data_IF_441827912692
#
_entry.id   IF_441827912692
#
_cell.length_a   1.000
_cell.length_b   1.000
_cell.length_c   1.000
_cell.angle_alpha   90.00
_cell.angle_beta   90.00
_cell.angle_gamma   90.00
#
_symmetry.space_group_name_H-M   'P 1'
#
loop_
_entity.id
_entity.type
_entity.pdbx_description
1 polymer ?
#
# COMPACT_ATOMS: atom_id res chain seq x y z
N UNK A 1 -27.45 3.76 3.50
CA UNK A 1 -26.14 3.71 4.80
C UNK A 1 -25.54 2.39 3.81
N UNK A 2 -24.25 2.17 4.14
CA UNK A 2 -23.07 1.58 3.44
C UNK A 2 -23.39 0.54 4.67
N UNK A 3 -23.79 -0.56 4.26
CA UNK A 3 -23.79 -2.00 4.97
C UNK A 3 -22.19 -3.04 5.01
N UNK A 4 -21.93 -2.71 3.85
CA UNK A 4 -20.24 -3.23 4.11
C UNK A 4 -19.20 -2.67 4.90
N UNK A 5 -18.15 -3.43 5.01
CA UNK A 5 -17.34 -2.88 6.09
C UNK A 5 -16.01 -2.78 4.86
N UNK A 6 -14.72 -1.71 5.35
CA UNK A 6 -14.45 -1.14 4.38
C UNK A 6 -13.02 -1.48 4.53
N UNK A 7 -12.62 -1.53 6.15
CA UNK A 7 -11.30 -1.65 6.67
C UNK A 7 -11.32 -3.49 6.19
N UNK A 8 -10.22 -3.85 6.20
CA UNK A 8 -9.97 -5.17 6.78
C UNK A 8 -8.50 -5.72 7.28
N UNK A 9 -8.49 -6.52 8.38
CA UNK A 9 -7.46 -6.85 9.08
C UNK A 9 -6.72 -8.38 8.67
N UNK A 10 -7.62 -8.64 7.50
CA UNK A 10 -7.23 -10.17 7.10
C UNK A 10 -5.99 -10.61 6.33
N UNK A 11 -5.05 -9.95 6.17
CA UNK A 11 -3.91 -10.26 6.21
C UNK A 11 -2.58 -10.54 6.97
N UNK A 12 -1.98 -11.42 6.45
CA UNK A 12 -1.13 -12.26 7.93
C UNK A 12 -0.01 -10.92 7.77
N UNK A 13 0.43 -10.51 6.76
CA UNK A 13 1.29 -9.48 6.80
C UNK A 13 1.05 -8.31 7.72
N UNK A 14 0.09 -7.66 7.50
CA UNK A 14 -1.11 -6.70 8.55
C UNK A 14 -0.93 -7.15 9.83
N UNK A 15 -0.85 -8.66 9.93
CA UNK A 15 -1.62 -8.76 11.64
C UNK A 15 0.21 -9.09 12.71
N UNK A 16 0.84 -9.15 11.76
CA UNK A 16 2.28 -8.79 12.08
C UNK A 16 3.06 -7.75 12.84
N UNK A 17 2.29 -6.83 12.55
CA UNK A 17 2.35 -5.51 13.63
C UNK A 17 1.92 -5.02 15.04
N UNK A 18 0.98 -6.52 15.37
CA UNK A 18 0.67 -6.25 16.73
C UNK A 18 1.90 -6.36 17.78
N UNK A 19 3.08 -7.00 16.95
CA UNK A 19 4.08 -7.80 18.03
C UNK A 19 5.10 -6.20 17.81
N UNK A 20 4.91 -5.38 16.71
CA UNK A 20 5.29 -4.21 17.37
C UNK A 20 4.87 -2.81 17.60
N UNK A 21 3.43 -3.25 18.19
CA UNK A 21 2.48 -2.55 19.10
C UNK A 21 1.94 -1.69 18.04
N UNK A 22 1.73 -2.07 16.98
CA UNK A 22 0.74 -1.92 15.96
C UNK A 22 -0.56 -2.63 15.31
N UNK A 23 -1.74 -2.34 15.57
CA UNK A 23 -2.71 -2.39 15.05
C UNK A 23 -3.05 -2.23 13.31
N UNK A 24 -2.68 -2.32 12.58
CA UNK A 24 -3.13 -2.44 11.16
C UNK A 24 -4.31 -2.38 10.70
N UNK A 25 -5.07 -1.99 10.03
CA UNK A 25 -5.79 -1.91 8.95
C UNK A 25 -5.43 -1.44 7.55
N UNK A 26 -6.49 -1.75 6.83
CA UNK A 26 -6.49 -1.03 5.17
C UNK A 26 -7.56 -1.60 4.46
N UNK A 27 -8.18 -1.03 3.02
CA UNK A 27 -8.45 -1.00 2.28
C UNK A 27 -7.98 -1.97 1.04
N UNK A 28 -8.64 -3.37 0.55
CA UNK A 28 -8.83 -3.52 -0.20
C UNK A 28 -9.80 -3.34 -1.44
N UNK A 29 -9.29 -2.31 -2.54
CA UNK A 29 -10.16 -2.27 -3.82
C UNK A 29 -10.02 -2.93 -5.31
N UNK A 30 -10.65 -3.60 -5.90
CA UNK A 30 -10.15 -4.20 -7.38
C UNK A 30 -9.24 -3.26 -8.08
N UNK A 31 -8.09 -4.11 -7.79
CA UNK A 31 -6.83 -3.55 -8.45
C UNK A 31 -7.29 -3.61 -10.37
N UNK A 32 -6.18 -2.25 -11.05
CA UNK A 32 -6.38 -1.93 -12.04
C UNK A 32 -7.68 -1.73 -12.39
N UNK A 33 -8.54 -1.90 -13.48
CA UNK A 33 -9.67 -1.63 -14.01
C UNK A 33 -10.84 -2.75 -13.96
N UNK A 34 -10.93 -3.61 -12.78
CA UNK A 34 -11.73 -5.00 -12.39
C UNK A 34 -12.85 -4.40 -12.50
N UNK A 35 -13.53 -3.36 -11.71
CA UNK A 35 -14.20 -2.64 -11.22
C UNK A 35 -14.97 -2.15 -12.09
N UNK A 36 -14.58 -2.14 -13.33
CA UNK A 36 -14.48 -1.11 -14.77
C UNK A 36 -14.26 0.57 -14.17
N UNK A 37 -13.83 0.83 -12.67
CA UNK A 37 -12.76 1.91 -12.82
C UNK A 37 -10.80 1.65 -12.54
N UNK A 38 -10.92 2.59 -12.94
CA UNK A 38 -9.14 2.70 -12.74
C UNK A 38 -8.22 2.97 -10.98
N UNK A 39 -8.09 2.05 -10.53
CA UNK A 39 -7.61 2.66 -9.30
C UNK A 39 -6.29 2.36 -9.18
N UNK A 40 -5.13 2.02 -10.12
CA UNK A 40 -3.74 1.58 -10.14
C UNK A 40 -3.07 2.72 -11.78
N UNK A 41 -3.29 3.69 -11.41
CA UNK A 41 -3.13 4.20 -12.77
C UNK A 41 -1.43 4.11 -13.22
N UNK A 42 -0.43 4.25 -12.33
CA UNK A 42 0.71 3.72 -12.58
C UNK A 42 1.27 2.77 -12.80
N UNK A 43 0.30 1.44 -12.77
CA UNK A 43 0.67 0.28 -13.28
C UNK A 43 1.81 -0.20 -14.07
N UNK A 44 2.62 -1.19 -14.21
CA UNK A 44 3.24 -1.67 -15.33
C UNK A 44 2.20 -3.00 -15.75
N UNK A 45 2.58 -3.42 -17.01
CA UNK A 45 2.43 -4.87 -17.52
C UNK A 45 2.65 -6.29 -16.41
N UNK A 46 4.05 -5.89 -15.46
CA UNK A 46 4.26 -6.76 -14.79
C UNK A 46 3.42 -6.62 -13.33
N UNK A 47 3.42 -5.46 -13.10
CA UNK A 47 2.60 -5.37 -12.08
C UNK A 47 1.36 -5.78 -11.68
N UNK A 48 0.62 -5.48 -13.12
CA UNK A 48 -0.57 -6.29 -13.32
C UNK A 48 -0.65 -7.55 -13.13
N UNK A 49 -0.22 -8.40 -13.59
CA UNK A 49 -0.16 -9.93 -13.99
C UNK A 49 0.10 -10.32 -12.70
N UNK A 50 1.34 -9.94 -11.84
CA UNK A 50 1.97 -10.15 -10.70
C UNK A 50 1.19 -9.83 -9.66
N UNK A 51 -0.02 -8.89 -9.48
CA UNK A 51 -0.53 -8.33 -8.74
C UNK A 51 -1.53 -9.44 -7.27
N UNK A 52 -0.97 -8.83 -6.35
CA UNK A 52 -1.33 -9.70 -4.82
C UNK A 52 -2.89 -10.24 -4.88
N UNK A 53 -3.28 -9.48 -5.89
CA UNK A 53 -4.89 -10.09 -6.28
C UNK A 53 -5.11 -11.21 -6.36
N UNK A 54 -4.13 -11.68 -6.48
CA UNK A 54 -4.19 -13.25 -7.52
C UNK A 54 -3.70 -14.07 -6.64
N UNK A 55 -3.10 -13.77 -5.09
CA UNK A 55 -2.62 -14.86 -4.15
C UNK A 55 -3.72 -14.75 -2.99
N UNK A 56 -3.19 -15.94 -2.58
CA UNK A 56 -4.44 -16.21 -1.21
C UNK A 56 -5.60 -16.34 -1.42
N UNK A 57 -6.00 -15.68 -0.35
CA UNK A 57 -7.57 -15.35 -0.21
C UNK A 57 -8.33 -14.66 -1.17
N UNK A 58 -7.15 -13.25 -2.26
CA UNK A 58 -7.44 -12.69 -3.35
C UNK A 58 -8.39 -13.54 -4.87
N UNK A 59 -7.75 -14.82 -4.55
CA UNK A 59 -7.90 -15.57 -5.45
C UNK A 59 -10.14 -16.04 -5.44
N UNK A 60 -10.55 -16.07 -4.35
CA UNK A 60 -11.95 -15.86 -3.86
C UNK A 60 -12.93 -15.15 -4.46
N UNK A 61 -13.62 -15.74 -5.04
CA UNK A 61 -14.99 -14.67 -6.08
C UNK A 61 -15.53 -14.07 -5.17
N UNK A 62 -15.91 -14.39 -4.03
CA UNK A 62 -16.65 -13.15 -3.17
C UNK A 62 -15.55 -12.49 -2.69
N UNK A 63 -14.33 -12.28 -2.46
CA UNK A 63 -13.07 -11.85 -2.08
C UNK A 63 -13.09 -10.61 -3.17
N UNK A 64 -13.22 -11.26 -4.55
CA UNK A 64 -13.18 -10.54 -5.20
C UNK A 64 -14.40 -9.66 -5.73
N UNK A 65 -15.39 -9.97 -5.68
CA UNK A 65 -17.17 -9.60 -5.45
C UNK A 65 -17.24 -8.05 -4.81
N UNK A 66 -16.14 -8.68 -3.27
CA UNK A 66 -16.06 -7.57 -2.15
C UNK A 66 -15.71 -6.14 -2.26
N UNK A 67 -14.61 -6.61 -3.21
CA UNK A 67 -13.78 -5.56 -3.64
C UNK A 67 -14.06 -4.63 -4.96
N UNK A 68 -14.55 -5.47 -5.60
CA UNK A 68 -15.45 -4.81 -6.65
C UNK A 68 -16.57 -3.66 -6.53
N UNK A 69 -17.12 -4.38 -5.56
CA UNK A 69 -18.48 -3.48 -4.77
C UNK A 69 -17.66 -2.30 -3.98
N UNK A 70 -16.91 -2.34 -3.34
CA UNK A 70 -15.96 -1.51 -2.82
C UNK A 70 -15.77 -0.40 -3.71
N UNK A 71 -14.99 -0.93 -4.51
CA UNK A 71 -14.42 0.47 -5.69
C UNK A 71 -15.73 0.66 -6.09
N UNK A 72 -16.63 0.31 -6.61
CA UNK A 72 -17.54 0.71 -7.10
C UNK A 72 -18.45 1.87 -6.35
N UNK A 73 -18.50 1.65 -5.03
CA UNK A 73 -18.83 2.48 -3.98
C UNK A 73 -17.70 3.68 -3.71
N UNK A 74 -16.78 3.26 -3.69
CA UNK A 74 -15.50 4.45 -4.04
C UNK A 74 -16.17 6.20 -4.93
N UNK A 75 -16.28 5.34 -5.75
CA UNK A 75 -16.71 6.33 -7.23
C UNK A 75 -17.32 6.47 -7.28
N UNK A 76 -19.28 5.75 -6.88
CA UNK A 76 -20.40 6.17 -6.81
C UNK A 76 -21.18 7.38 -5.77
N UNK A 77 -20.51 6.68 -4.72
CA UNK A 77 -20.99 6.96 -3.76
C UNK A 77 -19.76 7.56 -2.39
N UNK A 78 -19.26 8.79 -3.50
CA UNK A 78 -17.73 9.18 -2.57
C UNK A 78 -17.60 9.68 -1.12
N UNK A 79 -18.48 10.86 -0.99
CA UNK A 79 -18.82 10.87 -0.02
C UNK A 79 -19.53 9.95 1.10
N UNK A 80 -20.63 9.31 1.18
CA UNK A 80 -20.95 8.23 2.38
C UNK A 80 -19.82 7.60 2.25
N UNK A 81 -18.52 6.75 1.48
CA UNK A 81 -17.68 5.83 1.27
C UNK A 81 -16.76 6.52 2.07
N UNK A 82 -16.09 7.91 2.14
CA UNK A 82 -15.30 9.04 3.75
C UNK A 82 -15.99 8.83 4.31
N UNK A 83 -17.66 8.96 4.49
CA UNK A 83 -18.14 9.45 6.20
C UNK A 83 -17.97 7.72 6.90
N UNK A 84 -18.24 6.68 5.92
CA UNK A 84 -17.99 5.52 6.40
C UNK A 84 -16.52 4.82 7.16
N UNK A 85 -15.60 5.55 6.30
CA UNK A 85 -14.52 5.12 6.19
C UNK A 85 -13.41 5.70 7.72
N UNK A 86 -13.87 6.87 8.01
CA UNK A 86 -13.96 8.06 9.04
C UNK A 86 -14.15 7.08 10.21
N UNK A 87 -15.74 6.83 10.18
CA UNK A 87 -16.17 6.10 11.11
C UNK A 87 -15.52 4.83 11.93
N UNK A 88 -15.18 4.13 10.86
CA UNK A 88 -13.95 2.65 10.76
C UNK A 88 -12.75 3.00 11.93
N UNK A 89 -11.88 4.04 10.56
CA UNK A 89 -11.17 4.14 11.47
C UNK A 89 -11.08 4.80 13.41
N UNK A 90 -12.25 5.43 13.31
CA UNK A 90 -12.32 5.97 15.00
C UNK A 90 -12.45 5.26 15.77
N UNK A 91 -13.48 3.82 15.12
CA UNK A 91 -13.65 2.82 16.13
C UNK A 91 -12.26 2.11 16.34
N UNK A 92 -11.73 1.59 15.19
CA UNK A 92 -10.22 0.92 15.24
C UNK A 92 -9.64 1.55 16.08
N UNK A 93 -9.55 3.02 16.08
CA UNK A 93 -8.29 3.65 17.09
C UNK A 93 -9.00 3.67 18.05
N UNK A 94 -10.18 3.62 18.74
CA UNK A 94 -10.64 3.32 19.94
C UNK A 94 -10.30 1.96 20.60
N UNK A 95 -10.74 0.63 19.51
CA UNK A 95 -10.42 -0.36 19.76
C UNK A 95 -8.68 -1.21 20.03
N UNK A 96 -8.33 -0.16 19.18
CA UNK A 96 -6.40 -0.71 19.50
C UNK A 96 -6.30 0.11 20.83
N UNK A 97 -6.33 1.54 21.29
CA UNK A 97 -6.49 1.99 22.46
C UNK A 97 -6.64 0.92 23.73
N UNK A 98 -7.53 -0.17 23.43
CA UNK A 98 -7.89 -0.52 24.74
C UNK A 98 -7.33 -1.68 24.88
N UNK A 99 -6.57 -2.28 23.71
CA UNK A 99 -5.09 -3.16 23.51
C UNK A 99 -3.80 -3.01 24.09
N UNK A 100 -3.79 -1.61 24.16
CA UNK A 100 -2.28 -0.82 24.55
C UNK A 100 -1.06 -0.87 23.16
N UNK A 101 -2.68 -0.89 21.60
CA UNK A 101 -1.58 -0.97 20.61
C UNK A 101 -1.73 0.64 20.21
N UNK A 102 -1.57 1.01 19.08
CA UNK A 102 -1.66 2.33 18.00
C UNK A 102 -2.06 1.53 16.65
N UNK A 103 -3.49 2.72 16.35
CA UNK A 103 -3.95 1.80 15.06
C UNK A 103 -2.93 3.18 14.10
N UNK A 104 -2.65 2.23 12.65
CA UNK A 104 -1.74 2.60 11.65
C UNK A 104 -2.93 2.19 10.77
N UNK A 105 -2.52 2.90 9.07
CA UNK A 105 -3.55 2.38 8.31
C UNK A 105 -3.38 2.35 6.55
N UNK A 106 -3.21 1.83 6.17
CA UNK A 106 -2.63 1.43 4.23
C UNK A 106 -4.01 1.85 3.92
N UNK A 107 -4.34 2.90 3.44
CA UNK A 107 -5.60 3.07 2.21
C UNK A 107 -5.26 2.06 0.99
N UNK A 108 -4.15 2.19 0.49
CA UNK A 108 -3.78 1.27 -0.97
C UNK A 108 -3.63 -0.33 -0.30
N UNK A 109 -4.30 -1.03 -0.26
CA UNK A 109 -3.77 -2.34 -0.20
C UNK A 109 -3.44 -3.27 -1.77
N UNK A 110 -4.43 -2.66 -2.58
CA UNK A 110 -4.48 -3.44 -3.81
C UNK A 110 -4.78 -2.28 -4.85
N UNK A 111 -4.23 -1.00 -4.47
CA UNK A 111 -4.49 0.03 -5.65
C UNK A 111 -3.46 1.32 -5.51
N UNK A 112 -3.55 2.18 -6.04
CA UNK A 112 -2.57 3.69 -5.93
C UNK A 112 -3.80 4.69 -6.61
N UNK A 113 -4.01 4.81 -5.46
CA UNK A 113 -5.09 6.50 -5.40
C UNK A 113 -4.15 7.22 -4.60
N UNK A 114 -4.54 8.26 -5.35
CA UNK A 114 -4.02 9.55 -4.27
C UNK A 114 -4.97 10.06 -3.45
N UNK A 115 -4.47 10.07 -1.86
CA UNK A 115 -6.23 9.78 -1.09
C UNK A 115 -5.66 11.50 -0.50
N UNK A 116 -3.80 11.75 -1.05
CA UNK A 116 -4.15 13.06 -0.37
C UNK A 116 -5.05 13.75 -1.05
N UNK A 117 -5.39 13.96 -2.56
CA UNK A 117 -6.19 14.79 -3.14
C UNK A 117 -7.65 14.94 -2.82
N UNK A 118 -8.02 13.80 -2.13
CA UNK A 118 -9.42 13.46 -1.86
C UNK A 118 -10.21 14.05 -0.33
N UNK A 119 -10.45 15.05 -0.88
CA UNK A 119 -11.74 15.55 0.16
C UNK A 119 -13.12 15.23 0.65
N UNK A 120 -13.36 15.17 1.41
CA UNK A 120 -14.82 15.10 2.05
C UNK A 120 -15.35 15.99 2.28
N UNK A 121 -17.12 15.68 2.63
CA UNK A 121 -18.12 16.96 2.90
C UNK A 121 -17.33 18.41 3.78
N UNK A 122 -16.56 18.08 4.14
CA UNK A 122 -16.01 19.15 5.01
C UNK A 122 -15.18 19.90 4.28
N UNK A 123 -14.18 19.49 3.33
CA UNK A 123 -13.38 19.70 2.92
C UNK A 123 -11.94 19.19 2.88
N UNK A 124 -11.83 18.61 4.15
CA UNK A 124 -10.64 18.33 4.64
C UNK A 124 -10.10 16.66 4.11
N UNK A 125 -8.55 16.35 3.74
CA UNK A 125 -8.62 15.04 3.64
C UNK A 125 -8.68 13.99 4.52
N UNK A 126 -8.38 13.04 3.92
CA UNK A 126 -8.25 11.47 5.66
C UNK A 126 -7.52 12.20 6.27
N UNK A 127 -6.74 12.34 6.19
CA UNK A 127 -5.44 12.67 6.87
C UNK A 127 -5.07 13.57 7.73
N UNK A 128 -5.99 14.97 7.23
CA UNK A 128 -6.15 16.02 8.34
C UNK A 128 -7.70 15.54 8.80
N UNK A 129 -8.47 14.99 8.91
CA UNK A 129 -9.59 14.40 9.82
C UNK A 129 -8.84 13.88 10.94
N UNK A 130 -7.84 12.60 10.92
CA UNK A 130 -7.01 12.12 11.55
C UNK A 130 -5.53 12.34 11.78
N UNK A 131 -5.73 13.08 11.84
CA UNK A 131 -4.13 14.12 11.96
C UNK A 131 -2.73 13.89 12.81
N UNK A 132 -3.60 12.75 14.04
CA UNK A 132 -2.81 11.83 15.23
C UNK A 132 -2.66 10.63 14.75
N UNK A 133 -2.91 10.26 13.49
CA UNK A 133 -2.89 8.77 13.24
C UNK A 133 -1.93 8.76 11.83
N UNK A 134 -0.90 7.52 11.94
CA UNK A 134 -0.31 7.17 10.95
C UNK A 134 -0.93 6.54 9.83
N UNK A 135 -0.35 7.12 8.39
CA UNK A 135 -1.05 6.44 7.22
C UNK A 135 0.08 6.32 6.35
N UNK A 136 0.15 5.30 5.94
CA UNK A 136 1.36 4.53 4.67
C UNK A 136 1.03 3.50 3.79
N UNK A 137 1.79 3.79 2.61
CA UNK A 137 1.19 3.21 1.40
C UNK A 137 2.34 3.23 0.26
N UNK A 138 2.25 2.15 -0.63
CA UNK A 138 3.11 2.03 -1.72
C UNK A 138 2.43 3.29 -2.63
N UNK A 139 3.28 3.45 -3.55
CA UNK A 139 3.33 4.05 -4.94
C UNK A 139 4.02 3.85 -6.12
N UNK A 140 3.83 3.96 -7.57
CA UNK A 140 4.10 3.92 -8.68
C UNK A 140 4.52 5.26 -9.35
N UNK A 141 3.92 6.37 -8.76
CA UNK A 141 3.84 7.42 -9.18
C UNK A 141 4.91 8.61 -8.32
N UNK A 142 5.64 9.20 -9.60
CA UNK A 142 6.74 9.75 -9.13
C UNK A 142 6.61 10.81 -8.43
N UNK A 143 5.65 11.54 -9.14
CA UNK A 143 5.15 12.73 -8.53
C UNK A 143 4.63 12.65 -6.53
N UNK A 144 3.83 11.62 -6.43
CA UNK A 144 3.67 11.28 -5.00
C UNK A 144 4.86 11.51 -4.25
N UNK A 145 5.28 10.40 -4.61
CA UNK A 145 7.05 10.24 -3.57
C UNK A 145 7.77 11.27 -3.94
N UNK A 146 8.23 11.95 -5.22
CA UNK A 146 8.48 13.57 -4.71
C UNK A 146 8.11 14.60 -3.97
N UNK A 147 6.78 14.67 -3.89
CA UNK A 147 6.30 15.36 -2.76
C UNK A 147 6.45 14.78 -1.73
N UNK A 148 6.15 13.44 -1.37
CA UNK A 148 6.36 13.10 0.45
C UNK A 148 7.83 13.39 0.30
N UNK A 149 9.05 12.95 0.01
CA UNK A 149 10.27 13.36 -0.18
C UNK A 149 10.37 15.21 0.37
N UNK A 150 10.13 15.75 -0.50
CA UNK A 150 9.94 17.56 0.15
C UNK A 150 8.97 17.59 0.87
N UNK A 151 8.77 16.81 1.53
CA UNK A 151 7.66 16.99 3.08
C UNK A 151 6.39 18.11 2.64
N UNK A 152 5.67 18.08 1.28
CA UNK A 152 4.84 18.77 0.80
C UNK A 152 3.03 17.98 1.27
N UNK A 153 3.63 16.15 1.83
CA UNK A 153 2.72 15.98 1.98
C UNK A 153 2.15 15.87 2.87
N UNK A 154 1.27 15.69 3.74
CA UNK A 154 0.43 14.95 5.56
C UNK A 154 1.50 14.22 6.35
N UNK A 155 1.86 15.24 7.50
CA UNK A 155 3.28 14.65 8.27
C UNK A 155 3.28 13.27 8.59
N UNK A 156 1.59 12.87 8.21
CA UNK A 156 1.39 11.52 9.40
C UNK A 156 1.02 10.59 8.03
N UNK A 157 1.31 11.05 6.77
CA UNK A 157 1.49 9.71 5.54
C UNK A 157 2.91 9.55 5.08
N UNK A 158 2.96 8.10 5.15
CA UNK A 158 4.26 7.72 4.98
C UNK A 158 4.14 6.88 3.67
N UNK A 159 4.87 7.22 2.43
CA UNK A 159 4.86 6.47 1.08
C UNK A 159 6.43 5.40 0.85
N UNK A 160 6.60 4.38 0.39
CA UNK A 160 7.33 3.84 -0.31
C UNK A 160 7.07 3.59 -1.47
N UNK A 161 8.66 3.96 -2.39
CA UNK A 161 8.15 4.19 -4.03
C UNK A 161 8.03 2.54 -4.54
N UNK A 162 7.19 1.96 -5.27
CA UNK A 162 7.09 0.07 -5.76
C UNK A 162 8.02 0.23 -7.08
N UNK A 163 9.02 -0.15 -6.95
CA UNK A 163 9.88 -0.89 -8.52
C UNK A 163 9.03 -1.47 -9.03
N UNK A 164 8.93 -1.32 -10.58
CA UNK A 164 8.42 -2.33 -11.70
C UNK A 164 9.45 -2.08 -12.86
N UNK A 165 9.01 -3.16 -13.24
CA UNK A 165 10.15 -3.29 -15.09
C UNK A 165 10.03 -1.86 -15.99
N UNK A 166 9.44 -1.15 -15.23
CA UNK A 166 9.16 0.29 -16.04
C UNK A 166 9.57 1.32 -15.79
N UNK A 167 9.92 1.05 -15.03
CA UNK A 167 10.50 2.50 -13.36
C UNK A 167 11.77 2.35 -12.96
N UNK A 168 12.78 1.52 -13.32
CA UNK A 168 13.43 1.02 -12.60
C UNK A 168 14.72 2.38 -12.42
N UNK A 169 14.75 3.35 -13.45
CA UNK A 169 15.51 4.46 -13.22
C UNK A 169 14.51 5.25 -12.24
N UNK A 170 13.66 5.53 -12.39
CA UNK A 170 12.82 6.52 -11.02
C UNK A 170 12.94 6.32 -9.89
N UNK A 171 13.44 4.33 -9.73
CA UNK A 171 13.12 3.82 -8.49
C UNK A 171 15.00 4.61 -8.13
N UNK A 172 15.77 4.02 -8.50
CA UNK A 172 17.15 4.60 -8.61
C UNK A 172 17.22 5.81 -8.13
N UNK A 173 16.66 6.42 -8.69
CA UNK A 173 16.43 8.17 -8.79
C UNK A 173 15.82 8.15 -7.06
N UNK A 174 15.07 7.82 -6.65
CA UNK A 174 13.90 7.84 -5.48
C UNK A 174 15.43 7.35 -4.52
N UNK A 175 15.72 6.49 -4.55
CA UNK A 175 16.66 6.32 -3.85
C UNK A 175 17.84 7.20 -3.42
N UNK A 176 18.75 8.09 -4.71
CA UNK A 176 19.30 8.71 -4.72
C UNK A 176 18.87 10.19 -3.84
N UNK A 177 17.34 10.23 -3.84
CA UNK A 177 16.71 11.58 -2.97
C UNK A 177 16.90 10.86 -1.80
N UNK A 178 16.91 10.21 -1.10
CA UNK A 178 17.06 9.53 0.47
C UNK A 178 15.54 9.05 0.62
N UNK A 179 14.98 8.69 -0.48
CA UNK A 179 13.44 7.46 -0.43
C UNK A 179 14.02 6.36 -0.35
N UNK A 180 12.84 5.38 0.35
CA UNK A 180 13.01 3.92 0.47
C UNK A 180 12.10 3.32 -0.97
N UNK A 181 12.51 1.92 -1.01
CA UNK A 181 12.13 1.52 -2.73
C UNK A 181 11.57 0.09 -2.34
N UNK A 182 10.71 -0.34 -2.86
CA UNK A 182 9.74 -2.00 -2.89
C UNK A 182 10.44 -2.40 -3.70
N UNK A 183 11.12 -3.74 -3.84
CA UNK A 183 11.58 -4.33 -5.20
C UNK A 183 10.92 -5.75 -4.57
N UNK A 184 10.28 -6.33 -5.51
CA UNK A 184 10.11 -8.10 -5.76
C UNK A 184 11.33 -8.90 -6.56
N UNK A 185 11.64 -9.98 -5.49
CA UNK A 185 12.81 -10.54 -5.43
C UNK A 185 12.58 -11.82 -5.77
N UNK A 186 12.88 -12.73 -6.33
CA UNK A 186 12.95 -14.22 -6.97
C UNK A 186 13.59 -15.12 -6.10
N UNK A 187 12.94 -15.80 -5.36
CA UNK A 187 13.35 -16.93 -4.23
C UNK A 187 13.67 -16.50 -3.13
N UNK A 188 14.88 -15.59 -2.90
CA UNK A 188 15.61 -14.79 -2.00
C UNK A 188 15.86 -13.49 -2.08
N UNK A 189 16.28 -12.97 -0.84
CA UNK A 189 16.56 -11.35 -1.13
C UNK A 189 18.23 -11.41 -1.16
N UNK A 190 18.90 -10.20 -2.37
CA UNK A 190 20.07 -9.99 -2.20
C UNK A 190 20.48 -9.01 -1.18
N UNK A 191 21.64 -8.92 -0.58
CA UNK A 191 22.25 -8.33 0.59
C UNK A 191 21.83 -6.69 -0.06
N UNK A 192 22.19 -6.44 -1.07
CA UNK A 192 22.25 -5.25 -1.81
C UNK A 192 21.42 -5.21 -3.15
N UNK A 193 20.56 -4.35 -3.55
CA UNK A 193 20.48 -3.99 -5.01
C UNK A 193 20.84 -2.38 -5.47
N UNK A 194 21.22 -2.46 -6.52
CA UNK A 194 22.01 -1.00 -6.97
C UNK A 194 22.77 -0.45 -6.05
N UNK A 195 23.64 -1.33 -5.52
CA UNK A 195 24.30 -0.95 -4.27
C UNK A 195 23.80 -0.10 -2.75
N UNK A 196 22.61 -0.36 -2.54
CA UNK A 196 21.55 -0.17 -1.75
C UNK A 196 21.85 -1.10 -0.79
N UNK A 197 21.72 -1.05 0.16
CA UNK A 197 21.27 -2.22 1.39
C UNK A 197 19.21 -2.80 1.31
N UNK A 198 19.49 -3.93 0.81
CA UNK A 198 18.15 -4.59 1.47
C UNK A 198 17.80 -5.31 2.31
N UNK A 199 16.16 -4.66 3.25
CA UNK A 199 16.15 -5.06 4.30
C UNK A 199 14.78 -6.09 4.11
N UNK A 200 14.69 -6.92 4.60
CA UNK A 200 13.35 -7.71 4.63
C UNK A 200 12.56 -7.35 5.16
N UNK A 201 11.51 -6.66 3.59
CA UNK A 201 9.86 -6.54 3.80
C UNK A 201 8.94 -6.85 4.42
N UNK A 202 9.12 -8.47 4.42
CA UNK A 202 8.10 -9.67 4.45
C UNK A 202 7.88 -9.92 6.50
N UNK A 203 9.06 -9.26 7.00
CA UNK A 203 9.49 -9.44 8.22
C UNK A 203 8.03 -8.51 8.92
N UNK A 204 7.50 -7.51 8.75
CA UNK A 204 6.52 -6.11 8.51
C UNK A 204 6.05 -5.81 7.61
N UNK A 205 5.27 -4.78 7.98
CA UNK A 205 4.48 -4.09 6.80
C UNK A 205 4.56 -2.90 7.36
N UNK A 206 4.81 -2.49 7.98
CA UNK A 206 5.08 -0.80 8.69
C UNK A 206 6.75 0.17 8.12
N UNK A 207 6.05 -0.03 6.89
CA UNK A 207 6.94 0.78 6.26
C UNK A 207 7.45 2.24 6.91
N UNK A 208 6.67 3.12 7.56
CA UNK A 208 7.21 4.09 8.22
C UNK A 208 7.71 4.12 9.51
N UNK A 209 8.54 2.46 9.82
CA UNK A 209 9.85 2.68 10.57
C UNK A 209 11.00 2.16 10.31
N UNK A 210 10.82 2.13 8.71
CA UNK A 210 12.17 1.73 8.21
C UNK A 210 13.07 2.55 7.92
N UNK A 211 14.37 2.43 8.09
CA UNK A 211 15.26 3.49 8.14
C UNK A 211 15.37 4.18 5.70
N UNK A 212 15.65 5.57 6.20
CA UNK A 212 15.77 6.13 4.76
C UNK A 212 16.49 5.59 4.40
N UNK A 213 16.66 5.88 2.57
CA UNK A 213 17.34 5.03 1.60
C UNK A 213 18.04 3.90 1.83
N UNK A 214 16.61 3.04 2.03
CA UNK A 214 16.84 1.59 1.83
C UNK A 214 16.11 0.78 0.92
N UNK A 215 16.31 -0.25 0.36
CA UNK A 215 15.61 -1.32 -0.75
C UNK A 215 14.36 -1.92 0.69
N UNK A 216 13.32 -2.29 0.62
CA UNK A 216 12.76 -3.21 1.15
C UNK A 216 12.38 -3.99 0.07
N UNK A 217 12.81 -5.16 0.07
CA UNK A 217 12.68 -6.47 -0.25
C UNK A 217 11.56 -7.32 -0.08
N UNK A 218 11.08 -7.54 -0.82
CA UNK A 218 9.81 -8.75 -1.30
C UNK A 218 9.74 -9.49 -1.61
N UNK A 219 9.56 -10.91 -1.31
CA UNK A 219 9.50 -12.30 -1.93
C UNK A 219 8.70 -12.35 -2.84
N UNK A 220 8.46 -12.85 -4.33
CA UNK A 220 7.56 -12.91 -5.05
C UNK A 220 6.36 -14.11 -4.57
N UNK A 221 4.89 -13.50 -4.90
CA UNK A 221 4.20 -13.98 -4.03
C UNK A 221 3.01 -14.47 -5.55
N UNK A 222 2.03 -15.42 -5.33
CA UNK A 222 1.12 -16.10 -6.18
C UNK A 222 1.22 -15.97 -7.75
N UNK A 223 0.96 -15.56 -8.68
CA UNK A 223 1.76 -14.96 -10.29
C UNK A 223 2.54 -14.40 -10.27
N UNK A 224 3.59 -13.16 -9.51
CA UNK A 224 4.64 -13.33 -9.54
C UNK A 224 5.56 -14.38 -9.27
N UNK A 225 5.75 -15.13 -9.10
CA UNK A 225 6.36 -17.00 -9.16
C UNK A 225 6.63 -17.17 -10.52
N UNK A 226 5.69 -16.79 -11.35
CA UNK A 226 5.96 -17.41 -12.86
C UNK A 226 6.20 -15.41 -13.65
N UNK A 227 6.35 -14.85 -13.34
CA UNK A 227 6.22 -13.25 -13.92
C UNK A 227 8.42 -13.60 -14.58
N UNK A 228 7.86 -13.13 -16.01
CA UNK A 228 8.92 -13.19 -17.15
C UNK A 228 8.80 -11.85 -17.97
N UNK A 229 8.30 -10.91 -17.25
CA UNK A 229 8.25 -9.38 -17.51
C UNK A 229 9.49 -8.55 -16.72
N UNK A 230 10.79 -8.92 -16.08
CA UNK A 230 11.03 -8.27 -15.20
C UNK A 230 10.70 -7.56 -14.07
N UNK A 231 9.17 -7.76 -13.57
CA UNK A 231 8.96 -7.17 -12.68
C UNK A 231 9.97 -7.59 -11.00
N UNK A 232 9.31 -9.24 -11.35
CA UNK A 232 10.36 -9.65 -9.97
C UNK A 232 11.86 -10.04 -10.81
N UNK A 233 12.96 -9.24 -9.65
CA UNK A 233 13.93 -9.52 -10.08
C UNK A 233 14.46 -10.35 -9.75
N UNK A 234 15.57 -10.66 -10.16
CA UNK A 234 16.97 -11.71 -9.72
C UNK A 234 16.99 -11.77 -8.45
N UNK A 235 17.35 -12.61 -7.30
CA UNK A 235 17.78 -11.84 -6.16
C UNK A 235 19.50 -12.44 -6.05
N UNK A 236 20.25 -11.73 -6.89
CA UNK A 236 21.33 -12.08 -6.66
C UNK A 236 22.04 -10.61 -6.54
N UNK A 237 23.40 -10.63 -5.85
CA UNK A 237 23.82 -9.16 -5.67
C UNK A 237 24.83 -8.67 -6.98
N UNK A 238 24.56 -7.45 -6.84
CA UNK A 238 24.68 -6.47 -7.92
C UNK A 238 25.46 -5.36 -7.32
#
# INVERSE_FOLDING_TARGET
MIKQTLLTSGNAKITKGEAFGYLTKGIHLAPANLSGYEVCKWRSKGCTIACLNTAGRGQMNSVQDSRIAKTKLFFEQRFDFLAKLSKEITSTIKSASKKGLQAVFRPNLTSDIAWEDIINEDGVTLFEKHGKTQFYDYTKSFKRMKAFLNGELPSNYHLTFSCSESNEKIAKLVLEMGGNVAVVFRNQLPETWNGVKVIDGDESDLRFLDKQGVVVGLIEKGLAKKDSTGFVKEGVNS
#
